data_IF_931275927922
#
_entry.id   IF_931275927922
#
_cell.length_a   1.000
_cell.length_b   1.000
_cell.length_c   1.000
_cell.angle_alpha   90.00
_cell.angle_beta   90.00
_cell.angle_gamma   90.00
#
_symmetry.space_group_name_H-M   'P 1'
#
loop_
_entity.id
_entity.type
_entity.pdbx_description
1 polymer ?
#
# COMPACT_ATOMS: atom_id res chain seq x y z
N UNK A 1 73.26 28.19 1.97
CA UNK A 1 73.56 27.80 3.79
C UNK A 1 72.38 28.30 4.81
N UNK A 2 71.46 27.92 4.69
CA UNK A 2 71.32 27.13 6.29
C UNK A 2 71.57 28.01 7.52
N UNK A 3 70.68 28.66 8.39
CA UNK A 3 69.22 27.37 8.85
C UNK A 3 68.78 28.88 9.84
N UNK A 4 67.36 28.78 10.25
CA UNK A 4 66.52 27.90 10.96
C UNK A 4 67.15 29.13 12.36
N UNK A 5 66.25 28.94 13.33
CA UNK A 5 64.94 28.49 13.50
C UNK A 5 64.74 28.85 15.17
N UNK A 6 62.95 29.77 15.14
CA UNK A 6 62.89 29.61 16.82
C UNK A 6 61.00 29.27 17.04
N UNK A 7 60.76 28.75 17.74
CA UNK A 7 59.47 28.10 17.44
C UNK A 7 58.08 28.67 18.37
N UNK A 8 57.18 29.22 18.40
CA UNK A 8 56.37 28.98 19.77
C UNK A 8 55.01 28.42 19.20
N UNK A 9 54.59 27.65 20.41
CA UNK A 9 53.18 26.97 20.11
C UNK A 9 51.74 27.70 20.53
N UNK A 10 50.39 27.59 19.55
CA UNK A 10 49.51 27.32 20.22
C UNK A 10 48.66 26.70 21.02
N UNK A 11 48.04 26.50 21.70
CA UNK A 11 46.94 25.49 22.98
C UNK A 11 45.70 25.28 22.19
N UNK A 12 46.05 24.16 22.35
CA UNK A 12 44.70 23.32 22.04
C UNK A 12 43.38 24.11 22.33
N UNK A 13 42.06 24.50 22.09
CA UNK A 13 40.93 24.70 22.61
C UNK A 13 39.76 23.45 22.05
N UNK A 14 39.68 23.06 22.48
CA UNK A 14 38.36 21.39 22.38
C UNK A 14 37.36 22.24 22.03
N UNK A 15 36.86 22.37 21.07
CA UNK A 15 35.60 22.63 20.24
C UNK A 15 34.67 21.48 20.31
N UNK A 16 33.79 21.08 21.66
CA UNK A 16 32.66 20.25 21.16
C UNK A 16 32.19 20.29 19.73
N UNK A 17 32.31 19.18 19.19
CA UNK A 17 31.20 18.99 17.86
C UNK A 17 30.33 18.39 18.55
N UNK A 18 29.04 18.99 18.19
CA UNK A 18 27.57 18.60 18.01
C UNK A 18 27.33 17.00 17.35
N UNK A 19 27.56 16.06 17.75
CA UNK A 19 27.19 15.01 17.01
C UNK A 19 25.47 14.77 16.77
N UNK A 20 25.29 15.87 15.59
CA UNK A 20 23.63 15.56 15.03
C UNK A 20 23.76 14.07 14.54
N UNK A 21 23.38 13.25 15.24
CA UNK A 21 22.68 11.78 14.37
C UNK A 21 22.01 12.09 13.00
N UNK A 22 22.88 12.33 12.11
CA UNK A 22 22.78 11.63 10.79
C UNK A 22 22.24 9.97 10.61
N UNK A 23 21.18 9.68 11.33
CA UNK A 23 20.29 8.51 10.57
C UNK A 23 19.68 8.83 9.60
N UNK A 24 20.56 7.87 8.38
CA UNK A 24 19.56 7.11 6.80
C UNK A 24 18.73 6.81 7.20
N UNK A 25 17.33 7.03 6.47
CA UNK A 25 16.36 6.12 6.58
C UNK A 25 17.03 4.69 6.18
N UNK A 26 17.24 3.60 6.56
CA UNK A 26 17.45 2.64 5.88
C UNK A 26 15.54 1.78 5.96
N UNK A 27 15.15 2.04 4.87
CA UNK A 27 13.84 1.73 4.44
C UNK A 27 13.11 0.61 4.91
N UNK A 28 14.01 -0.48 5.15
CA UNK A 28 13.31 -1.95 5.15
C UNK A 28 14.63 -2.85 5.65
N UNK A 29 14.34 -3.61 5.96
CA UNK A 29 15.14 -5.20 6.85
C UNK A 29 15.18 -6.31 5.46
N UNK A 30 16.81 -6.00 5.15
CA UNK A 30 16.52 -7.46 4.35
C UNK A 30 16.61 -8.82 4.67
N UNK A 31 15.39 -9.55 4.24
CA UNK A 31 15.08 -11.00 4.68
C UNK A 31 16.64 -11.96 4.25
N UNK A 32 16.69 -12.63 5.11
CA UNK A 32 17.57 -13.70 4.63
C UNK A 32 17.89 -14.09 3.22
N UNK A 33 17.19 -13.74 2.64
CA UNK A 33 16.81 -14.16 0.71
C UNK A 33 17.16 -12.92 -0.10
N UNK A 34 17.20 -11.72 0.37
CA UNK A 34 17.15 -10.65 0.14
C UNK A 34 18.95 -9.93 -0.53
N UNK A 35 18.90 -10.83 -1.75
CA UNK A 35 20.35 -10.14 -2.79
C UNK A 35 20.29 -8.65 -2.50
N UNK A 36 21.15 -8.41 -2.96
CA UNK A 36 21.42 -6.95 -2.85
C UNK A 36 20.80 -6.58 -4.33
N UNK A 37 19.98 -5.51 -4.12
CA UNK A 37 19.24 -5.11 -5.77
C UNK A 37 20.55 -4.55 -6.31
N UNK A 38 20.46 -5.22 -8.20
CA UNK A 38 21.81 -4.77 -8.60
C UNK A 38 21.19 -4.49 -10.09
N UNK A 39 21.45 -2.87 -10.41
CA UNK A 39 21.16 -2.57 -11.79
C UNK A 39 21.45 -3.13 -12.60
N UNK A 40 22.76 -3.61 -12.51
CA UNK A 40 23.35 -4.48 -13.64
C UNK A 40 22.84 -5.67 -14.12
N UNK A 41 21.46 -6.39 -13.27
CA UNK A 41 20.49 -7.59 -13.90
C UNK A 41 19.39 -7.07 -14.43
N UNK A 42 18.49 -6.38 -13.86
CA UNK A 42 17.55 -5.29 -14.83
C UNK A 42 18.20 -4.70 -15.96
N UNK A 43 19.03 -4.48 -15.79
CA UNK A 43 19.35 -3.60 -17.39
C UNK A 43 19.90 -4.62 -18.41
N UNK A 44 20.38 -5.62 -17.94
CA UNK A 44 20.74 -6.66 -18.94
C UNK A 44 19.77 -7.62 -19.37
N UNK A 45 18.47 -7.75 -18.69
CA UNK A 45 16.95 -8.14 -19.11
C UNK A 45 16.34 -6.70 -20.20
N UNK A 46 16.39 -6.03 -20.02
CA UNK A 46 15.28 -5.12 -20.25
C UNK A 46 13.91 -4.90 -19.71
N UNK A 47 13.95 -5.81 -18.56
CA UNK A 47 13.04 -5.60 -17.61
C UNK A 47 12.57 -4.73 -16.65
N UNK A 48 11.51 -4.13 -16.97
CA UNK A 48 11.21 -3.19 -15.88
C UNK A 48 10.65 -3.32 -14.45
N UNK A 49 11.39 -2.90 -13.42
CA UNK A 49 11.32 -3.29 -11.96
C UNK A 49 10.37 -2.41 -11.61
N UNK A 50 9.29 -3.37 -10.96
CA UNK A 50 8.17 -2.61 -9.78
C UNK A 50 8.32 -3.19 -8.81
N UNK A 51 8.43 -2.26 -7.83
CA UNK A 51 8.26 -2.65 -6.06
C UNK A 51 6.67 -2.02 -5.56
N UNK A 52 6.40 -2.84 -4.92
CA UNK A 52 5.19 -2.69 -3.69
C UNK A 52 5.26 -2.09 -3.28
N UNK A 53 4.74 -1.10 -2.17
CA UNK A 53 5.07 0.19 -1.56
C UNK A 53 4.03 0.21 -0.61
N UNK A 54 4.04 -0.32 0.17
CA UNK A 54 2.86 -0.23 1.53
C UNK A 54 3.05 1.32 2.29
N UNK A 55 1.91 1.75 1.15
CA UNK A 55 1.95 3.48 1.84
C UNK A 55 1.07 3.49 3.20
N UNK A 56 -0.14 2.72 3.23
CA UNK A 56 -0.97 2.98 4.33
C UNK A 56 -0.55 2.37 5.84
N UNK A 57 0.80 1.64 5.59
CA UNK A 57 0.92 1.33 7.14
C UNK A 57 2.32 0.86 7.34
N UNK A 58 2.75 -0.01 8.45
CA UNK A 58 3.74 -0.87 8.82
C UNK A 58 4.14 -1.53 9.78
N UNK A 59 5.00 -2.70 9.78
CA UNK A 59 4.65 -3.61 10.84
C UNK A 59 4.80 -2.49 12.14
N UNK A 60 3.98 -3.05 13.09
CA UNK A 60 4.53 -2.46 14.96
C UNK A 60 5.98 -3.15 14.81
N UNK A 61 6.40 -3.49 14.40
CA UNK A 61 7.86 -3.72 14.57
C UNK A 61 8.73 -2.78 14.01
N UNK A 62 8.04 -2.17 13.48
CA UNK A 62 8.99 -0.60 12.78
C UNK A 62 9.35 0.36 13.71
N UNK A 63 10.49 0.89 13.62
CA UNK A 63 10.93 1.98 14.97
C UNK A 63 10.11 3.12 14.50
N UNK A 64 9.49 3.49 14.03
CA UNK A 64 8.32 4.32 13.93
C UNK A 64 7.34 3.91 15.08
N UNK A 65 6.51 2.63 15.41
CA UNK A 65 5.44 2.58 15.72
C UNK A 65 6.28 2.29 17.08
N UNK A 66 7.60 1.43 17.16
CA UNK A 66 7.91 1.55 18.35
C UNK A 66 8.37 2.96 19.28
N UNK A 67 8.65 3.70 18.70
CA UNK A 67 8.90 5.15 19.21
C UNK A 67 7.53 6.16 19.23
N UNK A 68 6.78 5.56 18.91
CA UNK A 68 4.94 6.63 18.63
C UNK A 68 4.46 5.82 20.02
N UNK A 69 4.46 4.38 20.03
CA UNK A 69 3.70 4.02 21.71
C UNK A 69 4.51 4.46 22.88
N UNK A 70 5.36 4.71 22.87
CA UNK A 70 6.39 5.28 23.88
C UNK A 70 6.50 6.71 24.39
N UNK A 71 5.65 7.95 22.93
CA UNK A 71 5.89 9.05 23.09
C UNK A 71 4.16 9.77 23.71
N UNK A 72 4.45 10.71 24.41
CA UNK A 72 2.96 11.09 24.85
C UNK A 72 2.75 11.48 24.04
N UNK A 73 1.00 11.52 24.02
CA UNK A 73 -0.29 12.37 23.52
C UNK A 73 0.34 13.21 23.14
N UNK A 74 -0.10 13.87 21.38
CA UNK A 74 0.21 15.05 20.55
C UNK A 74 1.75 15.52 19.95
N UNK A 75 2.96 14.62 20.02
CA UNK A 75 4.34 14.37 20.03
C UNK A 75 4.14 13.96 18.58
N UNK A 76 4.98 14.69 17.97
CA UNK A 76 5.75 14.44 16.69
C UNK A 76 5.50 12.90 16.57
N UNK A 77 6.51 12.30 17.57
CA UNK A 77 6.74 10.62 17.17
C UNK A 77 4.88 9.86 16.95
N UNK A 78 3.99 10.63 18.26
CA UNK A 78 3.12 9.84 18.53
C UNK A 78 2.23 9.95 17.52
N UNK A 79 1.90 10.88 16.56
CA UNK A 79 1.16 11.41 15.57
C UNK A 79 1.74 10.90 13.80
N UNK A 80 2.89 9.67 14.22
CA UNK A 80 2.63 8.96 13.04
C UNK A 80 1.94 8.29 12.71
N UNK A 81 1.05 7.59 13.89
CA UNK A 81 -0.23 6.78 13.73
C UNK A 81 -1.18 7.13 14.19
N UNK A 82 -2.33 6.64 13.99
CA UNK A 82 -3.93 6.68 14.71
C UNK A 82 -4.12 6.40 15.65
N UNK A 83 -4.48 7.16 16.72
CA UNK A 83 -5.06 6.87 17.99
C UNK A 83 -6.27 6.98 18.78
N UNK A 84 -6.76 6.59 19.76
CA UNK A 84 -8.09 7.04 20.01
C UNK A 84 -7.88 6.36 21.57
N UNK A 85 -8.65 7.35 22.53
CA UNK A 85 -8.79 6.97 24.11
C UNK A 85 -10.12 5.77 24.22
N UNK A 86 -10.62 5.54 22.61
CA UNK A 86 -11.96 4.52 23.03
C UNK A 86 -11.76 3.91 21.69
N UNK A 87 -12.44 2.93 21.19
CA UNK A 87 -12.47 1.54 20.02
C UNK A 87 -13.80 1.96 19.15
N UNK A 88 -14.81 3.34 19.86
CA UNK A 88 -15.98 3.48 19.36
C UNK A 88 -15.47 4.87 17.95
N UNK A 89 -14.50 5.10 17.18
CA UNK A 89 -14.51 5.62 16.43
C UNK A 89 -14.11 5.07 14.86
N UNK A 90 -14.88 5.72 13.95
CA UNK A 90 -14.84 5.23 12.49
C UNK A 90 -15.53 3.99 12.43
N UNK A 91 -16.62 3.56 13.07
CA UNK A 91 -17.64 2.61 13.42
C UNK A 91 -18.21 2.38 12.10
N UNK A 92 -18.60 3.16 11.09
CA UNK A 92 -19.03 2.67 9.70
C UNK A 92 -17.91 2.30 8.63
N UNK A 93 -16.47 2.00 8.77
CA UNK A 93 -15.71 1.33 8.25
C UNK A 93 -15.62 -0.09 8.26
N UNK A 94 -15.70 -0.58 7.50
CA UNK A 94 -15.59 -2.56 7.71
C UNK A 94 -14.33 -3.28 7.92
N UNK A 95 -14.53 -4.48 9.00
CA UNK A 95 -13.22 -4.88 9.12
C UNK A 95 -12.80 -6.14 8.07
N UNK A 96 -11.23 -5.59 7.22
CA UNK A 96 -11.40 -6.11 6.41
C UNK A 96 -10.69 -7.73 6.40
N UNK A 97 -10.50 -8.31 7.38
CA UNK A 97 -9.99 -9.21 8.03
C UNK A 97 -11.02 -9.95 8.65
N UNK A 98 -11.73 -10.26 8.39
CA UNK A 98 -12.69 -10.66 9.48
C UNK A 98 -12.85 -11.90 9.83
N UNK A 99 -12.18 -13.06 9.70
CA UNK A 99 -11.49 -14.47 10.30
C UNK A 99 -10.92 -13.90 11.48
N UNK A 100 -9.58 -12.91 11.40
CA UNK A 100 -8.84 -12.92 12.49
C UNK A 100 -9.13 -11.56 13.25
N UNK A 101 -9.78 -10.82 12.85
CA UNK A 101 -9.64 -9.64 13.22
C UNK A 101 -11.21 -8.99 13.36
N UNK A 102 -11.89 -8.80 15.02
CA UNK A 102 -12.88 -8.25 15.50
C UNK A 102 -13.59 -6.87 15.02
N UNK A 103 -12.39 -6.21 14.97
CA UNK A 103 -12.34 -5.12 14.99
C UNK A 103 -10.99 -3.79 14.31
N UNK A 104 -11.04 -3.34 14.04
CA UNK A 104 -10.13 -1.89 13.54
C UNK A 104 -9.23 -1.49 14.37
N UNK A 105 -9.72 -1.31 15.76
CA UNK A 105 -9.03 -0.40 16.49
C UNK A 105 -8.52 -1.85 18.15
N UNK A 106 -7.03 -1.56 18.32
CA UNK A 106 -6.20 -2.93 19.16
C UNK A 106 -5.52 -1.82 20.14
N UNK A 107 -6.24 -2.38 21.65
CA UNK A 107 -5.16 -1.50 22.74
C UNK A 107 -4.39 -1.79 22.73
N UNK A 108 -3.47 -0.83 22.83
CA UNK A 108 -1.64 -0.84 23.41
C UNK A 108 -1.49 -0.59 24.61
N UNK A 109 -0.85 -1.58 25.55
CA UNK A 109 -0.93 -1.11 26.91
C UNK A 109 0.30 -0.04 27.28
N UNK A 110 1.08 0.08 26.41
CA UNK A 110 2.36 0.89 26.43
C UNK A 110 1.88 2.07 26.11
N UNK A 111 1.51 2.20 25.24
CA UNK A 111 0.78 3.44 24.53
C UNK A 111 -0.82 4.35 25.55
N UNK A 112 -0.85 3.36 26.56
CA UNK A 112 -2.41 3.55 27.06
C UNK A 112 -3.35 4.13 25.85
N UNK A 113 -3.44 3.42 25.13
CA UNK A 113 -4.66 4.00 23.97
C UNK A 113 -4.88 2.74 22.69
N UNK A 114 -5.73 3.17 22.01
CA UNK A 114 -6.29 2.33 21.08
C UNK A 114 -5.76 2.89 19.99
N UNK A 115 -4.83 2.26 18.96
CA UNK A 115 -4.55 2.59 17.80
C UNK A 115 -4.87 1.63 16.43
N UNK A 116 -5.12 2.14 15.85
CA UNK A 116 -6.13 2.37 13.91
C UNK A 116 -5.15 1.00 13.23
N UNK A 117 -5.78 0.06 12.66
CA UNK A 117 -5.20 -0.94 11.22
C UNK A 117 -6.51 -1.24 10.66
N UNK A 118 -6.63 -1.05 9.52
CA UNK A 118 -7.59 -1.90 8.40
C UNK A 118 -7.07 -3.39 8.55
N UNK A 119 -6.10 -3.61 8.32
CA UNK A 119 -5.32 -5.16 8.26
C UNK A 119 -5.32 -5.68 9.72
N UNK A 120 -4.41 -7.04 9.72
CA UNK A 120 -3.88 -7.35 11.00
C UNK A 120 -3.20 -6.39 12.06
N UNK A 121 -3.58 -6.63 13.25
CA UNK A 121 -3.42 -5.52 14.76
C UNK A 121 -1.32 -5.08 14.26
N UNK A 122 -0.95 -6.82 13.98
CA UNK A 122 0.51 -5.69 14.13
C UNK A 122 0.63 -5.42 12.57
N UNK A 123 0.00 -4.35 11.98
CA UNK A 123 0.22 -3.54 11.08
C UNK A 123 -0.41 -2.23 10.90
N UNK A 124 0.22 -1.46 11.87
CA UNK A 124 -0.49 -0.25 12.42
C UNK A 124 -0.52 0.90 11.54
N UNK A 125 -1.94 1.17 10.87
CA UNK A 125 -1.76 2.53 10.00
C UNK A 125 -1.09 3.68 10.42
N UNK A 126 -0.64 4.36 9.24
CA UNK A 126 0.56 5.83 9.47
C UNK A 126 -0.92 6.96 8.82
N UNK A 127 -0.55 7.99 10.16
CA UNK A 127 -1.81 8.67 10.35
C UNK A 127 -1.55 10.29 8.94
N UNK A 128 -2.12 10.23 7.66
CA UNK A 128 -2.06 10.69 6.58
C UNK A 128 -2.55 11.94 6.95
N UNK A 129 -3.09 12.35 7.51
CA UNK A 129 -3.50 13.61 8.26
C UNK A 129 -2.35 14.57 8.66
N UNK A 130 -1.53 13.73 9.56
CA UNK A 130 -0.16 14.18 9.43
C UNK A 130 0.86 14.86 8.26
N UNK A 131 1.22 16.25 8.50
CA UNK A 131 2.05 16.30 6.78
C UNK A 131 3.33 15.63 6.71
N UNK A 132 4.49 15.35 8.21
CA UNK A 132 5.06 14.93 8.19
C UNK A 132 5.22 13.43 7.89
N UNK A 133 4.07 12.68 8.15
CA UNK A 133 3.77 11.49 7.53
C UNK A 133 4.26 11.35 5.93
N UNK A 134 3.23 12.45 5.31
CA UNK A 134 3.09 12.26 4.03
C UNK A 134 4.29 12.41 2.86
N UNK A 135 5.06 13.79 4.08
CA UNK A 135 6.32 13.68 3.53
C UNK A 135 7.54 12.56 3.67
N UNK A 136 7.50 12.03 4.33
CA UNK A 136 8.24 10.71 4.73
C UNK A 136 7.93 9.68 3.62
N UNK A 137 6.94 9.20 3.28
CA UNK A 137 6.22 9.01 1.85
C UNK A 137 7.19 8.94 0.84
N UNK A 138 6.62 10.17 0.57
CA UNK A 138 7.65 10.81 -0.11
C UNK A 138 9.29 10.64 -0.44
N UNK A 139 9.58 10.71 0.47
CA UNK A 139 11.07 10.26 0.84
C UNK A 139 11.70 8.90 0.76
N UNK A 140 10.69 7.98 1.05
CA UNK A 140 10.71 6.32 1.05
C UNK A 140 10.65 5.91 -0.81
N UNK A 141 9.80 6.95 -1.70
CA UNK A 141 9.74 6.69 -3.07
C UNK A 141 10.62 7.41 -3.56
N UNK A 142 11.02 8.77 -3.42
CA UNK A 142 12.42 8.98 -3.49
C UNK A 142 13.85 7.98 -3.27
N UNK A 143 13.76 7.60 -2.28
CA UNK A 143 15.22 6.88 -1.76
C UNK A 143 15.05 5.49 -3.13
N UNK A 144 13.80 4.84 -3.63
CA UNK A 144 13.93 3.68 -4.39
C UNK A 144 13.94 4.39 -5.82
N UNK A 145 13.34 5.15 -6.10
CA UNK A 145 13.13 5.87 -7.50
C UNK A 145 14.71 6.42 -7.90
N UNK A 146 15.34 6.84 -6.72
CA UNK A 146 16.83 7.39 -7.09
C UNK A 146 17.63 6.19 -6.93
N UNK A 147 17.75 5.01 -6.41
CA UNK A 147 17.84 3.57 -6.59
C UNK A 147 17.65 2.74 -8.30
N UNK A 148 16.71 3.09 -8.94
CA UNK A 148 16.41 3.04 -10.32
C UNK A 148 15.55 2.46 -10.24
N UNK A 149 14.47 2.05 -9.54
CA UNK A 149 13.25 0.96 -9.83
C UNK A 149 12.24 1.88 -11.09
N UNK A 150 11.18 1.22 -11.55
CA UNK A 150 10.80 2.13 -12.68
C UNK A 150 9.34 2.64 -12.51
N UNK A 151 9.05 1.90 -11.48
CA UNK A 151 7.65 2.20 -10.63
C UNK A 151 7.36 1.92 -9.33
N UNK A 152 6.21 1.82 -8.89
CA UNK A 152 5.42 1.26 -8.16
C UNK A 152 3.74 0.40 -8.01
N UNK A 153 4.22 -0.71 -7.73
CA UNK A 153 2.63 -0.92 -7.02
C UNK A 153 2.07 -0.45 -5.62
N UNK A 154 0.73 0.42 -5.70
CA UNK A 154 0.28 0.93 -4.61
C UNK A 154 -0.77 0.08 -3.84
N UNK A 155 -0.52 -1.19 -2.97
CA UNK A 155 -1.52 -1.78 -2.62
C UNK A 155 -2.64 -0.46 -1.37
N UNK A 156 -3.67 -0.94 -1.30
CA UNK A 156 -4.09 -0.87 0.19
C UNK A 156 -4.46 1.04 -0.04
N UNK A 157 -4.42 1.33 -1.62
CA UNK A 157 -4.47 3.15 -1.54
C UNK A 157 -5.67 3.56 -1.07
N UNK A 158 -6.67 2.80 -1.29
CA UNK A 158 -8.17 3.33 -0.57
C UNK A 158 -8.22 3.76 0.41
N UNK A 159 -7.47 3.43 1.38
CA UNK A 159 -7.58 3.36 2.88
C UNK A 159 -6.69 4.46 3.40
N UNK A 160 -6.16 5.40 2.86
CA UNK A 160 -4.98 6.22 3.60
C UNK A 160 -5.54 7.60 4.21
N UNK A 161 -6.74 7.55 4.34
CA UNK A 161 -7.37 8.35 4.95
C UNK A 161 -8.70 8.18 6.05
N UNK A 162 -8.81 8.58 7.14
CA UNK A 162 -9.99 7.94 8.21
C UNK A 162 -11.07 9.66 8.01
N UNK A 163 -12.28 8.73 8.71
CA UNK A 163 -13.17 10.26 8.68
C UNK A 163 -14.52 9.43 9.00
N UNK A 164 -14.58 10.27 10.31
CA UNK A 164 -16.09 10.06 11.36
C UNK A 164 -17.37 10.09 10.38
N UNK A 165 -18.01 9.00 10.45
CA UNK A 165 -19.29 8.80 9.66
C UNK A 165 -18.90 8.24 8.39
N UNK A 166 -17.81 8.04 7.86
CA UNK A 166 -17.46 7.73 6.20
C UNK A 166 -17.23 5.85 6.12
N UNK A 167 -17.07 5.43 5.43
CA UNK A 167 -16.69 3.83 5.22
C UNK A 167 -15.26 3.92 5.45
N UNK A 168 -14.31 5.47 5.15
CA UNK A 168 -12.83 5.62 5.36
C UNK A 168 -12.23 4.76 4.15
N UNK A 169 -13.04 4.44 3.01
CA UNK A 169 -12.57 4.32 2.15
C UNK A 169 -12.57 5.48 0.55
N UNK A 170 -11.74 5.26 0.04
CA UNK A 170 -12.01 5.99 -1.73
C UNK A 170 -11.96 7.69 -0.98
N UNK A 171 -11.76 8.48 0.31
CA UNK A 171 -12.01 9.69 0.73
C UNK A 171 -11.51 10.43 -0.17
N UNK A 172 -11.67 12.05 -0.57
CA UNK A 172 -11.18 13.12 -1.55
C UNK A 172 -9.79 13.01 -0.91
N UNK A 173 -9.48 13.37 0.05
CA UNK A 173 -7.96 13.47 0.58
C UNK A 173 -7.02 12.23 -0.10
N UNK A 174 -7.51 11.29 0.32
CA UNK A 174 -6.54 9.72 -0.43
C UNK A 174 -6.07 10.49 -2.39
N UNK A 175 -7.38 11.17 -2.98
CA UNK A 175 -7.04 11.41 -3.97
C UNK A 175 -6.20 12.63 -4.35
N UNK A 176 -6.48 13.62 -3.22
CA UNK A 176 -5.56 14.76 -2.95
C UNK A 176 -3.91 14.50 -2.82
N UNK A 177 -3.93 13.54 -2.01
CA UNK A 177 -2.17 13.14 -1.86
C UNK A 177 -1.74 12.52 -2.80
N UNK A 178 -2.04 11.86 -3.67
CA UNK A 178 -1.94 10.53 -4.52
C UNK A 178 -2.01 11.92 -5.83
N UNK A 179 -2.70 12.83 -6.42
CA UNK A 179 -2.19 14.26 -7.07
C UNK A 179 -0.71 14.70 -7.11
N UNK A 180 -0.79 15.03 -5.52
CA UNK A 180 0.50 15.46 -5.33
C UNK A 180 1.87 14.33 -4.73
N UNK A 181 1.58 12.88 -4.64
CA UNK A 181 2.77 12.29 -5.22
C UNK A 181 3.28 12.19 -6.25
N UNK A 182 2.00 11.94 -7.34
CA UNK A 182 2.55 11.91 -9.21
C UNK A 182 3.24 13.22 -9.06
N UNK A 183 2.53 14.70 -9.01
CA UNK A 183 3.31 15.72 -9.44
C UNK A 183 4.57 15.62 -8.89
N UNK A 184 5.06 15.03 -7.62
CA UNK A 184 6.22 15.26 -7.29
C UNK A 184 7.09 13.93 -7.72
N UNK A 185 6.79 12.73 -8.22
CA UNK A 185 7.81 11.74 -9.14
C UNK A 185 7.78 12.53 -10.60
N UNK A 186 6.52 13.01 -11.50
CA UNK A 186 6.86 13.50 -12.62
C UNK A 186 7.49 14.83 -12.94
N UNK A 187 7.87 15.55 -11.17
CA UNK A 187 8.84 16.36 -11.87
C UNK A 187 9.87 16.18 -11.23
N UNK A 188 10.84 14.66 -10.64
CA UNK A 188 11.75 14.39 -10.30
C UNK A 188 12.82 13.20 -10.91
N UNK A 189 11.30 12.78 -11.60
CA UNK A 189 11.64 11.15 -12.14
C UNK A 189 11.01 11.09 -13.65
N UNK A 190 11.62 10.88 -14.67
CA UNK A 190 11.39 10.47 -15.57
C UNK A 190 10.65 9.21 -16.30
N UNK A 191 9.45 8.87 -16.79
CA UNK A 191 9.27 7.65 -17.27
C UNK A 191 8.91 6.89 -16.22
N UNK A 192 8.33 6.43 -15.18
CA UNK A 192 8.02 6.45 -14.14
C UNK A 192 6.41 5.52 -13.79
N UNK A 193 6.33 4.86 -13.30
CA UNK A 193 4.74 4.17 -13.17
C UNK A 193 4.07 3.94 -11.84
N UNK A 194 3.11 4.21 -11.72
CA UNK A 194 2.30 4.04 -10.64
C UNK A 194 1.00 3.34 -10.86
N UNK A 195 0.86 2.56 -10.23
CA UNK A 195 -0.25 1.50 -10.50
C UNK A 195 -1.05 1.32 -9.01
N UNK A 196 -1.80 1.84 -9.21
CA UNK A 196 -2.99 1.78 -8.01
C UNK A 196 -3.92 0.31 -7.94
N UNK A 197 -3.89 -0.06 -6.17
CA UNK A 197 -4.56 -1.50 -6.34
C UNK A 197 -5.83 -1.01 -5.45
N UNK A 198 -6.70 -0.70 -6.11
CA UNK A 198 -8.27 0.27 -5.85
C UNK A 198 -9.07 -1.00 -5.96
N UNK A 199 -9.31 -2.09 -5.08
CA UNK A 199 -10.41 -3.10 -5.45
C UNK A 199 -11.86 -2.33 -5.24
N UNK A 200 -12.37 -1.61 -5.97
CA UNK A 200 -13.88 -0.91 -5.22
C UNK A 200 -14.54 -0.82 -6.94
N UNK A 201 -15.81 -0.58 -6.76
CA UNK A 201 -16.59 -0.69 -8.07
C UNK A 201 -16.30 0.51 -9.13
N UNK A 202 -17.05 -0.06 -10.27
CA UNK A 202 -16.25 1.13 -11.38
C UNK A 202 -16.02 2.54 -11.63
N UNK A 203 -16.87 2.96 -11.22
CA UNK A 203 -16.53 4.39 -10.83
C UNK A 203 -15.68 4.88 -10.06
N UNK A 204 -15.53 4.29 -9.10
CA UNK A 204 -14.93 4.64 -7.80
C UNK A 204 -13.44 4.03 -8.20
N UNK A 205 -13.09 2.93 -8.31
CA UNK A 205 -11.70 2.55 -8.89
C UNK A 205 -10.98 3.46 -10.33
N UNK A 206 -12.27 3.99 -11.01
CA UNK A 206 -11.78 4.90 -11.93
C UNK A 206 -11.20 6.20 -11.83
N UNK A 207 -11.72 6.56 -10.71
CA UNK A 207 -11.47 7.63 -10.15
C UNK A 207 -9.94 7.35 -9.26
N UNK A 208 -9.10 6.81 -9.36
CA UNK A 208 -7.62 6.96 -9.48
C UNK A 208 -7.08 6.98 -10.39
N UNK A 209 -7.32 7.15 -11.44
CA UNK A 209 -6.88 8.09 -12.56
C UNK A 209 -6.83 9.37 -12.36
N UNK A 210 -7.68 9.94 -11.89
CA UNK A 210 -7.28 11.32 -11.44
C UNK A 210 -7.83 12.20 -12.70
N UNK A 211 -8.49 12.20 -14.04
CA UNK A 211 -7.99 13.12 -14.66
C UNK A 211 -6.50 12.95 -15.63
N UNK A 212 -6.15 11.74 -15.29
CA UNK A 212 -4.62 11.49 -15.56
C UNK A 212 -3.40 12.24 -14.92
N UNK A 213 -3.95 12.58 -13.71
CA UNK A 213 -2.73 13.17 -12.57
C UNK A 213 -2.73 12.42 -11.65
N UNK A 214 -3.35 11.16 -11.37
CA UNK A 214 -3.29 10.44 -9.88
C UNK A 214 -2.29 8.89 -10.18
N UNK A 215 -2.65 8.14 -10.35
CA UNK A 215 -2.35 6.97 -10.79
C UNK A 215 -2.32 6.45 -12.67
N UNK A 216 -1.07 5.90 -12.85
CA UNK A 216 -0.86 5.48 -14.69
C UNK A 216 -1.66 4.47 -14.73
N UNK A 217 -1.69 3.55 -13.91
CA UNK A 217 -2.63 2.16 -14.04
C UNK A 217 -3.69 1.78 -12.92
N UNK A 218 -4.70 1.25 -13.02
CA UNK A 218 -5.26 0.64 -11.81
C UNK A 218 -5.53 -0.57 -12.08
N UNK A 219 -5.16 -1.61 -11.27
CA UNK A 219 -6.02 -3.11 -11.32
C UNK A 219 -7.59 -3.51 -11.59
N UNK A 220 -7.32 -3.86 -12.72
CA UNK A 220 -8.77 -4.41 -13.48
C UNK A 220 -9.91 -5.16 -12.26
N UNK A 221 -10.15 -4.34 -11.19
CA UNK A 221 -10.67 -5.32 -9.97
C UNK A 221 -12.33 -5.97 -10.44
N UNK A 222 -12.91 -4.47 -11.11
CA UNK A 222 -14.43 -5.12 -11.02
C UNK A 222 -14.70 -6.15 -12.59
N UNK A 223 -13.61 -6.05 -13.26
CA UNK A 223 -13.49 -7.05 -14.65
C UNK A 223 -13.18 -8.74 -14.08
N UNK A 224 -12.28 -9.03 -13.15
CA UNK A 224 -11.84 -9.73 -12.52
C UNK A 224 -12.86 -10.73 -12.21
N UNK A 225 -13.61 -10.77 -11.34
CA UNK A 225 -14.60 -11.73 -10.84
C UNK A 225 -15.56 -11.85 -11.80
N UNK A 226 -16.25 -11.29 -12.82
CA UNK A 226 -17.10 -11.58 -14.01
C UNK A 226 -16.65 -12.36 -15.01
N UNK A 227 -14.96 -12.64 -14.75
CA UNK A 227 -14.29 -13.36 -15.82
C UNK A 227 -15.05 -14.78 -15.45
N UNK A 228 -15.26 -14.90 -14.16
CA UNK A 228 -15.51 -16.31 -13.52
C UNK A 228 -16.79 -16.48 -13.44
N UNK A 229 -17.15 -15.62 -13.54
CA UNK A 229 -19.02 -15.94 -13.33
C UNK A 229 -19.09 -16.41 -14.83
N UNK A 230 -18.83 -15.24 -15.89
CA UNK A 230 -19.41 -15.34 -17.26
C UNK A 230 -18.41 -16.86 -17.61
N UNK A 231 -17.34 -17.36 -17.18
CA UNK A 231 -16.83 -18.98 -17.74
C UNK A 231 -17.67 -19.64 -17.11
N UNK A 232 -18.60 -19.81 -15.42
CA UNK A 232 -18.98 -20.94 -15.04
C UNK A 232 -20.11 -20.66 -15.65
N UNK A 233 -21.00 -19.64 -15.94
CA UNK A 233 -22.66 -19.39 -16.72
C UNK A 233 -22.79 -19.82 -18.04
N UNK A 234 -21.51 -19.72 -18.42
CA UNK A 234 -21.20 -20.07 -20.15
C UNK A 234 -22.11 -18.79 -20.85
N UNK A 235 -22.21 -17.62 -20.45
CA UNK A 235 -22.64 -16.26 -20.63
C UNK A 235 -21.68 -14.79 -20.33
N UNK A 236 -21.59 -14.65 -21.63
CA UNK A 236 -20.69 -13.03 -21.72
C UNK A 236 -20.95 -11.81 -21.13
N UNK A 237 -22.48 -11.62 -20.63
CA UNK A 237 -23.03 -11.24 -20.51
C UNK A 237 -22.49 -10.00 -18.89
N UNK A 238 -22.21 -11.02 -18.26
CA UNK A 238 -21.40 -10.45 -16.83
C UNK A 238 -19.83 -9.33 -17.56
N UNK A 239 -19.57 -9.83 -18.27
CA UNK A 239 -18.04 -9.50 -18.84
C UNK A 239 -18.55 -8.09 -19.67
N UNK A 240 -19.27 -8.13 -20.85
CA UNK A 240 -20.19 -7.02 -21.36
C UNK A 240 -20.58 -6.00 -20.65
N UNK A 241 -22.13 -6.16 -19.24
CA UNK A 241 -21.82 -5.03 -18.60
C UNK A 241 -21.35 -4.60 -17.80
N UNK A 242 -20.21 -5.42 -17.04
CA UNK A 242 -19.11 -4.16 -16.18
C UNK A 242 -18.45 -4.03 -17.20
N UNK A 243 -17.89 -3.78 -18.19
CA UNK A 243 -17.26 -2.95 -18.97
C UNK A 243 -18.19 -1.82 -19.18
N UNK A 244 -19.58 -2.12 -20.13
CA UNK A 244 -19.94 -0.55 -20.21
C UNK A 244 -20.38 0.34 -18.92
N UNK A 245 -20.43 -0.48 -17.92
CA UNK A 245 -20.49 0.47 -16.83
C UNK A 245 -19.16 0.91 -15.99
N UNK A 246 -17.81 0.42 -16.83
CA UNK A 246 -16.21 1.02 -16.31
C UNK A 246 -15.89 2.37 -17.12
N UNK A 247 -15.94 3.08 -16.58
CA UNK A 247 -15.73 4.34 -17.55
C UNK A 247 -14.10 4.44 -18.13
N UNK A 248 -14.30 5.12 -19.69
CA UNK A 248 -12.90 5.44 -19.97
C UNK A 248 -11.95 5.85 -19.38
N UNK A 249 -11.08 5.26 -19.57
CA UNK A 249 -9.67 6.14 -19.17
C UNK A 249 -9.20 7.23 -19.74
N UNK A 250 -8.58 8.47 -19.40
CA UNK A 250 -7.88 9.38 -20.13
C UNK A 250 -6.54 8.65 -20.43
N UNK A 251 -6.13 9.50 -21.56
CA UNK A 251 -5.21 9.02 -23.27
C UNK A 251 -3.54 8.54 -22.42
N UNK A 252 -3.42 9.25 -20.66
CA UNK A 252 -2.13 8.73 -20.56
C UNK A 252 -2.23 7.60 -18.95
N UNK A 253 -3.14 6.79 -19.40
CA UNK A 253 -3.16 6.27 -17.65
C UNK A 253 -4.24 4.89 -18.92
N UNK A 254 -4.09 3.31 -17.95
CA UNK A 254 -4.32 2.18 -18.87
C UNK A 254 -4.58 1.16 -17.89
N UNK A 255 -5.68 0.21 -17.77
CA UNK A 255 -6.09 -1.02 -16.93
C UNK A 255 -5.31 -2.02 -17.02
N UNK A 256 -5.07 -2.02 -15.55
CA UNK A 256 -4.14 -3.61 -15.43
C UNK A 256 -4.89 -5.13 -15.20
N UNK A 257 -5.38 -5.65 -16.72
CA UNK A 257 -5.82 -6.70 -16.27
C UNK A 257 -5.00 -7.49 -15.94
N UNK A 258 -5.44 -8.65 -15.17
CA UNK A 258 -5.23 -9.73 -14.40
C UNK A 258 -6.43 -11.02 -14.20
N UNK A 259 -6.15 -12.52 -13.85
CA UNK A 259 -7.23 -13.21 -13.45
C UNK A 259 -7.35 -13.53 -12.29
N UNK A 260 -5.47 -13.71 -11.54
CA UNK A 260 -5.09 -14.03 -10.28
C UNK A 260 -3.71 -13.31 -9.33
N UNK A 261 -3.84 -13.06 -8.27
CA UNK A 261 -2.95 -12.61 -7.63
C UNK A 261 -2.22 -13.69 -6.98
N UNK A 262 -1.36 -12.92 -5.73
CA UNK A 262 -1.08 -13.42 -4.46
C UNK A 262 -1.78 -13.63 -3.24
N UNK A 263 -3.25 -12.58 -3.12
CA UNK A 263 -4.32 -12.98 -2.61
C UNK A 263 -5.30 -14.05 -2.87
N UNK A 264 -6.46 -14.02 -2.24
CA UNK A 264 -7.70 -14.23 -2.41
C UNK A 264 -8.36 -13.71 -3.70
N UNK A 265 -9.39 -14.32 -4.50
CA UNK A 265 -10.23 -13.60 -5.23
C UNK A 265 -10.97 -12.76 -4.22
N UNK A 266 -11.07 -11.44 -4.25
CA UNK A 266 -11.74 -10.76 -3.59
C UNK A 266 -13.22 -10.70 -3.83
N UNK A 267 -14.08 -11.08 -3.01
CA UNK A 267 -15.67 -10.72 -3.11
C UNK A 267 -16.18 -9.71 -2.33
N UNK A 268 -15.71 -8.57 -2.08
CA UNK A 268 -16.18 -7.21 -1.42
C UNK A 268 -16.80 -6.71 -2.79
N UNK A 269 -16.74 -6.32 -4.00
CA UNK A 269 -16.96 -5.62 -5.10
C UNK A 269 -18.00 -6.07 -5.87
N UNK A 270 -18.70 -7.23 -5.41
CA UNK A 270 -19.60 -7.74 -6.75
C UNK A 270 -21.29 -8.26 -5.65
N UNK A 271 -22.42 -8.26 -6.46
CA UNK A 271 -23.34 -8.41 -5.69
C UNK A 271 -23.43 -9.18 -4.73
N UNK A 272 -24.63 -9.60 -3.80
CA UNK A 272 -24.42 -10.67 -2.87
C UNK A 272 -25.30 -11.80 -3.48
N UNK A 273 -25.85 -11.43 -5.07
CA UNK A 273 -25.95 -12.99 -5.34
C UNK A 273 -24.67 -13.37 -6.27
N UNK A 274 -24.25 -12.44 -6.66
CA UNK A 274 -22.82 -13.07 -7.48
C UNK A 274 -22.01 -13.42 -7.00
N UNK A 275 -21.65 -13.40 -5.42
CA UNK A 275 -20.83 -13.67 -4.78
C UNK A 275 -21.15 -14.83 -3.94
N UNK A 276 -22.54 -15.44 -3.85
CA UNK A 276 -22.99 -16.55 -3.23
C UNK A 276 -23.10 -17.33 -4.43
N UNK A 277 -22.93 -17.37 -5.85
CA UNK A 277 -23.00 -18.30 -7.02
C UNK A 277 -21.31 -18.33 -7.16
N UNK A 278 -20.10 -17.39 -6.99
CA UNK A 278 -18.64 -17.94 -7.20
C UNK A 278 -18.63 -18.46 -6.04
N UNK A 279 -18.96 -18.41 -4.76
CA UNK A 279 -18.61 -19.24 -3.56
C UNK A 279 -19.02 -20.55 -3.59
N UNK A 280 -20.50 -21.00 -4.27
CA UNK A 280 -20.87 -21.96 -4.43
C UNK A 280 -20.28 -22.75 -5.70
N UNK A 281 -19.91 -22.08 -6.68
CA UNK A 281 -19.01 -22.86 -7.94
C UNK A 281 -17.82 -22.85 -7.41
N UNK A 282 -17.17 -22.13 -7.03
CA UNK A 282 -15.43 -22.23 -6.66
C UNK A 282 -14.60 -22.60 -5.36
N UNK A 283 -15.60 -22.33 -4.09
CA UNK A 283 -15.02 -23.02 -2.70
C UNK A 283 -16.19 -23.68 -2.00
N UNK A 284 -15.76 -25.08 -2.77
CA UNK A 284 -16.32 -26.15 -2.54
C UNK A 284 -15.64 -26.88 -1.25
N UNK A 285 -14.90 -26.73 -1.61
CA UNK A 285 -13.71 -27.38 -0.67
C UNK A 285 -13.70 -27.17 0.91
N UNK A 286 -13.79 -27.40 2.18
CA UNK A 286 -13.21 -27.11 3.67
C UNK A 286 -12.12 -26.00 3.44
N UNK A 287 -11.89 -24.80 4.23
CA UNK A 287 -10.23 -24.26 4.23
C UNK A 287 -10.27 -23.26 2.47
N UNK A 288 -11.36 -23.31 1.22
CA UNK A 288 -11.06 -22.60 0.37
C UNK A 288 -11.32 -21.05 0.39
N UNK A 289 -12.41 -20.77 1.30
CA UNK A 289 -12.81 -19.68 1.77
C UNK A 289 -12.20 -18.42 2.48
N UNK A 290 -11.50 -17.71 2.41
CA UNK A 290 -10.91 -16.57 3.46
C UNK A 290 -11.22 -15.52 3.43
N UNK A 291 -11.89 -14.84 4.74
CA UNK A 291 -12.66 -13.41 4.21
C UNK A 291 -14.00 -13.43 3.68
N UNK A 292 -13.97 -12.59 2.91
CA UNK A 292 -15.08 -12.67 1.79
C UNK A 292 -15.18 -12.82 0.75
N UNK A 293 -13.71 -13.82 0.43
CA UNK A 293 -12.98 -14.45 -0.75
C UNK A 293 -12.98 -15.65 -0.42
N UNK A 294 -12.19 -16.15 -2.10
CA UNK A 294 -11.51 -17.74 -2.47
C UNK A 294 -10.17 -17.59 -2.69
N UNK A 295 -9.57 -18.46 -1.93
CA UNK A 295 -7.95 -18.80 -1.91
C UNK A 295 -7.55 -19.61 -2.75
N UNK A 296 -7.94 -19.61 -4.38
CA UNK A 296 -7.54 -20.57 -5.03
C UNK A 296 -6.16 -19.96 -5.84
N UNK A 297 -5.42 -20.99 -6.76
CA UNK A 297 -4.98 -20.43 -7.57
C UNK A 297 -5.75 -20.73 -9.31
N UNK A 298 -5.20 -20.04 -9.99
CA UNK A 298 -5.90 -19.93 -10.70
C UNK A 298 -6.15 -21.59 -12.20
N UNK A 299 -5.50 -22.52 -11.63
CA UNK A 299 -5.47 -24.22 -12.61
C UNK A 299 -6.05 -24.73 -11.62
N UNK A 300 -6.51 -24.81 -10.24
CA UNK A 300 -7.61 -25.47 -9.52
C UNK A 300 -9.05 -24.73 -10.00
N UNK A 301 -9.29 -23.83 -9.54
CA UNK A 301 -10.12 -22.65 -10.56
C UNK A 301 -11.11 -23.00 -11.55
N UNK A 302 -10.03 -23.48 -12.33
CA UNK A 302 -10.52 -23.64 -14.21
C UNK A 302 -10.57 -25.57 -14.31
N UNK A 303 -10.72 -26.11 -12.91
CA UNK A 303 -10.64 -27.80 -13.24
C UNK A 303 -9.41 -28.07 -13.46
N UNK A 304 -8.62 -27.57 -13.82
CA UNK A 304 -7.15 -28.45 -13.86
C UNK A 304 -6.61 -28.66 -12.67
N UNK A 305 -6.55 -29.44 -11.97
CA UNK A 305 -6.31 -29.85 -11.22
C UNK A 305 -5.10 -31.27 -11.86
N UNK A 306 -3.79 -31.26 -11.63
CA UNK A 306 -2.75 -32.30 -12.23
C UNK A 306 -3.15 -33.26 -10.57
N UNK A 307 -3.32 -34.39 -11.23
CA UNK A 307 -3.62 -35.38 -10.21
C UNK A 307 -2.17 -35.72 -9.72
N UNK A 308 -1.61 -35.42 -8.18
CA UNK A 308 -0.82 -35.67 -7.95
C UNK A 308 -0.99 -37.32 -7.40
#
# INVERSE_FOLDING_TARGET
>A
MAAAVLSVAPQRRRLRRNRLLRHSPRPWHPSPTSRPFSKKRASARHESDLRSSSLNHTSDQHPWFKKARKARPGSKARDFYVWSDTAERFKEARVMISDEESTNWTWDPEAKAYYWHRFFRHMPELNYENAEVQLEIIKVADFWLKMGIDGFRLPSIPFLFEEEGTSCENLPQTHQYLRKLRTHIDKNFKNRILIAEANLWPEDAASYFGEGKECHMNFHYPLMPRLFLALRTEDSYPIVDIIEQTPETPDNTQWAVFLRNHDEIGLEMVTDEEKDYLLKAYATDPGTKFNVGIRRRLAPLLGNAEEK
#
